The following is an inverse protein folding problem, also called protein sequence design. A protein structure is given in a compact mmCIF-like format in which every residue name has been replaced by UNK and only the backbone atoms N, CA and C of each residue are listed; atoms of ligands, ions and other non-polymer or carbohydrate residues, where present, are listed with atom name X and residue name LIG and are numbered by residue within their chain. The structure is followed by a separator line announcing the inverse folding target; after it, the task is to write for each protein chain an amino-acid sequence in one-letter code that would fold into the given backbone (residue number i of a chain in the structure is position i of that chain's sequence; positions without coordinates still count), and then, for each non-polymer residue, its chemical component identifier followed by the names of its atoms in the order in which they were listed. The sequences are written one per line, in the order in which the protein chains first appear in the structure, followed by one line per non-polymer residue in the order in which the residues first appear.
data_IF_760344587042
#
_entry.id   IF_760344587042
#
_cell.length_a   1.000
_cell.length_b   1.000
_cell.length_c   1.000
_cell.angle_alpha   90.00
_cell.angle_beta   90.00
_cell.angle_gamma   90.00
#
_symmetry.space_group_name_H-M   'P 1'
#
loop_
_entity.id
_entity.type
_entity.pdbx_description
1 polymer ?
#
# COMPACT_ATOMS: atom_id res chain seq x y z
N UNK A 1 6.33 -15.75 -6.40
CA UNK A 1 5.77 -15.73 -5.14
C UNK A 1 6.50 -16.20 -3.88
N UNK A 2 6.39 -18.01 -3.64
CA UNK A 2 6.58 -18.24 -2.24
C UNK A 2 7.73 -18.27 -1.66
N UNK A 3 8.91 -17.41 -2.50
CA UNK A 3 10.88 -18.23 -1.91
C UNK A 3 10.43 -16.70 -0.84
N UNK A 4 10.30 -15.92 -0.50
CA UNK A 4 10.58 -14.96 0.47
C UNK A 4 10.27 -15.50 1.56
N UNK A 5 8.69 -15.48 1.90
CA UNK A 5 7.91 -15.91 3.13
C UNK A 5 8.60 -17.31 3.47
N UNK A 6 8.55 -18.04 2.59
CA UNK A 6 9.16 -19.21 2.98
C UNK A 6 10.36 -19.57 3.60
N UNK A 7 11.74 -18.66 3.56
CA UNK A 7 12.58 -18.72 3.62
C UNK A 7 12.61 -17.74 5.23
N UNK A 8 11.90 -17.08 5.22
CA UNK A 8 11.85 -16.39 7.07
C UNK A 8 11.27 -17.57 7.83
N UNK A 9 10.31 -18.81 7.67
CA UNK A 9 10.17 -19.67 8.58
C UNK A 9 10.82 -20.85 8.74
N UNK A 10 12.12 -20.63 7.76
CA UNK A 10 12.63 -22.39 7.93
C UNK A 10 13.80 -21.91 8.32
N UNK A 11 14.61 -20.78 8.72
CA UNK A 11 15.90 -20.78 8.95
C UNK A 11 15.90 -20.80 10.84
N UNK A 12 17.19 -21.94 11.18
CA UNK A 12 17.28 -22.01 12.55
C UNK A 12 18.00 -20.22 13.81
N UNK A 13 17.38 -20.99 14.70
CA UNK A 13 18.00 -19.70 15.64
C UNK A 13 19.25 -18.91 15.52
N UNK A 14 20.25 -20.25 15.85
CA UNK A 14 21.21 -19.56 15.67
C UNK A 14 22.36 -18.74 14.56
N UNK A 15 21.24 -18.30 13.86
CA UNK A 15 21.89 -17.18 12.95
C UNK A 15 21.03 -16.14 12.47
N UNK A 16 20.33 -15.67 13.54
CA UNK A 16 19.56 -14.68 13.60
C UNK A 16 20.20 -12.78 13.83
N UNK A 17 21.11 -13.41 14.50
CA UNK A 17 21.57 -11.92 15.10
C UNK A 17 22.73 -11.24 14.34
N UNK A 18 23.20 -12.20 13.04
CA UNK A 18 24.63 -11.53 12.18
C UNK A 18 24.11 -11.44 10.92
N UNK A 19 22.80 -11.65 10.82
CA UNK A 19 22.16 -11.90 9.00
C UNK A 19 20.88 -10.61 9.21
N UNK A 20 20.60 -9.62 9.66
CA UNK A 20 19.97 -8.95 10.34
C UNK A 20 20.02 -7.20 10.34
N UNK A 21 21.49 -6.95 9.61
CA UNK A 21 21.81 -5.76 9.55
C UNK A 21 22.41 -5.68 7.60
N UNK A 22 21.95 -6.60 6.19
CA UNK A 22 22.12 -6.52 5.33
C UNK A 22 20.69 -6.92 4.50
N UNK A 23 19.68 -6.46 5.10
CA UNK A 23 18.67 -6.42 3.83
C UNK A 23 18.91 -5.47 3.35
N UNK A 24 19.10 -5.12 2.34
CA UNK A 24 19.53 -4.20 1.38
C UNK A 24 17.88 -3.25 0.99
N UNK A 25 17.58 -3.04 2.02
CA UNK A 25 16.43 -2.13 1.76
C UNK A 25 16.38 -0.85 0.30
N UNK A 26 16.02 -1.33 -1.00
CA UNK A 26 16.35 -0.48 -1.84
C UNK A 26 15.81 0.54 -1.78
N UNK A 27 16.67 1.95 -1.35
CA UNK A 27 16.21 3.05 -1.46
C UNK A 27 14.97 3.86 -1.81
N UNK A 28 14.26 3.22 -3.12
CA UNK A 28 13.36 3.65 -3.96
C UNK A 28 12.13 2.64 -3.36
N UNK A 29 12.07 1.84 -2.41
CA UNK A 29 11.19 1.38 -1.82
C UNK A 29 10.70 1.63 -0.30
N UNK A 30 9.52 1.75 0.03
CA UNK A 30 9.10 2.49 1.68
C UNK A 30 8.06 1.13 1.54
N UNK A 31 8.05 1.10 3.00
CA UNK A 31 7.48 0.01 4.03
C UNK A 31 7.34 -1.02 3.29
N UNK A 32 7.99 -1.58 2.69
CA UNK A 32 8.44 -3.76 2.28
C UNK A 32 8.35 -4.57 3.55
N UNK A 33 8.47 -4.08 4.27
CA UNK A 33 8.74 -5.05 5.86
C UNK A 33 7.47 -4.92 6.48
N UNK A 34 6.39 -4.15 6.10
CA UNK A 34 5.04 -4.13 6.41
C UNK A 34 4.31 -4.97 6.00
N UNK A 35 3.65 -6.20 6.80
CA UNK A 35 2.90 -7.26 6.32
C UNK A 35 1.33 -6.71 6.84
N UNK A 36 0.69 -6.70 5.30
CA UNK A 36 -0.76 -5.98 5.85
C UNK A 36 -1.71 -6.25 4.47
N UNK A 37 -2.66 -7.24 4.60
CA UNK A 37 -3.75 -7.39 3.79
C UNK A 37 -4.87 -6.23 4.01
N UNK A 38 -5.53 -5.42 2.92
CA UNK A 38 -6.25 -4.38 2.93
C UNK A 38 -7.10 -4.91 3.36
N UNK A 39 -8.41 -4.50 4.62
CA UNK A 39 -9.49 -5.14 5.16
C UNK A 39 -10.63 -4.35 4.05
N UNK A 40 -10.24 -3.12 3.38
CA UNK A 40 -11.56 -2.73 2.60
C UNK A 40 -12.52 -2.26 3.38
N UNK A 41 -12.86 -1.92 4.93
CA UNK A 41 -13.35 -1.16 5.89
C UNK A 41 -12.50 0.22 5.82
N UNK A 42 -13.87 1.22 6.20
CA UNK A 42 -13.43 2.14 6.73
C UNK A 42 -12.91 2.27 8.43
N UNK A 43 -12.01 3.01 8.71
CA UNK A 43 -12.02 3.05 10.15
C UNK A 43 -11.99 4.39 10.19
N UNK A 44 -12.74 4.62 11.81
CA UNK A 44 -13.04 5.58 12.47
C UNK A 44 -12.21 6.72 12.91
N UNK A 45 -10.83 6.14 13.17
CA UNK A 45 -9.49 7.18 13.49
C UNK A 45 -8.37 6.41 12.91
N UNK A 46 -7.20 6.85 13.50
CA UNK A 46 -6.11 6.63 13.03
C UNK A 46 -5.60 5.35 14.37
N UNK A 47 -6.36 6.00 15.25
CA UNK A 47 -6.11 5.09 16.54
C UNK A 47 -6.17 3.64 16.45
N UNK A 48 -7.69 3.86 15.82
CA UNK A 48 -8.18 2.21 15.66
C UNK A 48 -7.37 1.44 14.64
N UNK A 49 -6.86 2.06 13.83
CA UNK A 49 -6.11 1.57 12.59
C UNK A 49 -5.13 1.07 13.06
N UNK A 50 -4.10 1.83 13.77
CA UNK A 50 -2.75 1.19 14.45
C UNK A 50 -3.05 0.28 15.15
N UNK A 51 -3.99 0.12 16.38
CA UNK A 51 -3.93 -0.73 17.35
C UNK A 51 -4.22 -1.90 15.83
N UNK A 52 -4.96 -1.94 15.10
CA UNK A 52 -5.43 -3.00 13.92
C UNK A 52 -4.09 -3.81 13.18
N UNK A 53 -3.31 -2.90 12.94
CA UNK A 53 -2.17 -2.83 12.31
C UNK A 53 -0.89 -3.51 12.62
N UNK A 54 -0.94 -3.33 14.29
CA UNK A 54 -0.04 -3.48 15.12
C UNK A 54 -0.71 -5.00 15.45
N UNK A 55 -1.78 -5.73 15.72
CA UNK A 55 -2.35 -6.71 16.03
C UNK A 55 -2.08 -7.71 14.83
N UNK A 56 -2.10 -7.04 13.53
CA UNK A 56 -2.15 -8.34 12.30
C UNK A 56 -0.42 -8.62 12.45
N UNK A 57 0.32 -7.68 12.72
CA UNK A 57 2.08 -7.69 12.28
C UNK A 57 2.05 -8.80 13.72
N UNK A 58 1.64 -8.75 14.95
CA UNK A 58 1.71 -9.74 15.99
C UNK A 58 1.20 -11.13 15.97
N UNK A 59 -0.18 -11.21 14.96
CA UNK A 59 -0.35 -12.57 14.57
C UNK A 59 0.53 -12.84 13.79
N UNK A 60 0.75 -12.71 12.70
CA UNK A 60 1.35 -12.98 11.39
C UNK A 60 3.17 -13.32 11.73
N UNK A 61 3.83 -12.24 12.58
CA UNK A 61 5.00 -12.00 12.42
C UNK A 61 5.82 -12.44 13.94
N UNK A 62 4.61 -12.59 14.76
CA UNK A 62 4.95 -12.93 16.80
C UNK A 62 6.06 -11.97 17.28
N UNK A 63 7.62 -13.26 17.75
CA UNK A 63 8.07 -12.17 18.26
C UNK A 63 8.83 -11.07 17.15
N UNK A 64 8.55 -11.55 16.07
CA UNK A 64 9.35 -10.73 14.91
C UNK A 64 8.66 -9.64 14.08
N UNK A 65 7.46 -9.39 14.94
CA UNK A 65 6.54 -7.94 14.67
C UNK A 65 7.37 -6.81 14.90
N UNK A 66 7.20 -6.16 14.09
CA UNK A 66 8.11 -4.70 14.20
C UNK A 66 6.83 -3.52 13.75
N UNK A 67 6.34 -2.39 14.33
CA UNK A 67 5.55 -1.14 13.63
C UNK A 67 5.93 -0.38 14.51
N UNK A 68 6.12 0.70 14.11
CA UNK A 68 6.11 2.33 14.03
C UNK A 68 5.47 3.16 13.26
N UNK A 69 4.07 3.11 13.51
CA UNK A 69 3.37 4.25 12.83
C UNK A 69 3.83 5.49 12.76
N UNK A 70 4.42 5.77 13.93
CA UNK A 70 4.80 7.04 14.16
C UNK A 70 6.42 7.65 13.20
N UNK A 71 6.69 6.33 12.78
CA UNK A 71 8.02 6.69 12.04
C UNK A 71 7.54 7.42 10.70
N UNK A 72 8.64 8.55 10.46
CA UNK A 72 8.36 9.29 8.82
C UNK A 72 8.90 8.70 7.74
N UNK A 73 8.25 8.08 6.91
CA UNK A 73 8.63 7.30 6.06
C UNK A 73 8.49 8.09 4.76
N UNK A 74 7.42 9.40 4.51
CA UNK A 74 8.35 10.04 3.22
C UNK A 74 8.02 11.37 3.72
N UNK A 75 9.39 12.18 3.04
CA UNK A 75 9.99 13.13 3.40
C UNK A 75 8.99 14.64 2.19
N UNK A 76 7.86 14.40 2.00
CA UNK A 76 7.22 15.25 1.27
C UNK A 76 6.09 15.56 1.93
N UNK A 77 4.90 16.73 1.76
CA UNK A 77 3.99 17.35 2.18
C UNK A 77 2.67 16.78 1.41
N UNK A 78 3.00 16.48 0.49
CA UNK A 78 2.11 16.33 -0.65
C UNK A 78 2.61 15.01 -1.77
N UNK A 79 2.18 14.07 -2.18
CA UNK A 79 2.56 12.49 -2.93
C UNK A 79 1.08 12.47 -4.06
N UNK A 80 1.87 11.62 -4.74
CA UNK A 80 0.69 10.90 -5.96
C UNK A 80 1.18 9.56 -5.60
N UNK A 81 0.23 8.34 -5.15
CA UNK A 81 -0.19 7.16 -5.13
C UNK A 81 -0.76 6.43 -6.53
N UNK A 82 -0.12 5.75 -7.08
CA UNK A 82 -0.73 4.86 -8.58
C UNK A 82 -1.27 3.54 -7.89
N UNK A 83 -2.49 3.36 -8.20
CA UNK A 83 -2.32 1.64 -7.76
C UNK A 83 -3.35 1.08 -8.49
N UNK A 84 -3.29 -0.53 -8.37
CA UNK A 84 -4.69 -0.77 -9.64
C UNK A 84 -5.54 -1.10 -8.50
N UNK A 85 -6.78 -1.20 -8.80
CA UNK A 85 -8.04 -1.91 -8.37
C UNK A 85 -9.51 -1.66 -9.42
N UNK A 86 -10.32 -2.71 -9.05
CA UNK A 86 -11.70 -3.68 -9.61
C UNK A 86 -12.89 -2.50 -8.91
N UNK A 87 -13.33 -1.42 -9.82
CA UNK A 87 -14.83 -0.51 -10.05
C UNK A 87 -15.58 -0.25 -10.67
N UNK A 88 -17.13 -0.50 -10.35
CA UNK A 88 -18.44 -0.74 -11.04
C UNK A 88 -18.47 0.13 -11.99
N UNK A 89 -17.88 1.92 -11.28
CA UNK A 89 -18.11 2.95 -12.61
C UNK A 89 -17.30 3.71 -11.85
N UNK A 90 -17.35 5.02 -12.81
CA UNK A 90 -16.14 6.21 -12.57
C UNK A 90 -16.83 7.05 -10.85
N UNK A 91 -18.25 6.41 -10.83
CA UNK A 91 -18.34 7.30 -9.13
C UNK A 91 -17.68 6.39 -8.27
N UNK A 92 -17.25 5.54 -8.37
CA UNK A 92 -16.43 4.53 -6.94
C UNK A 92 -15.06 5.38 -6.57
N UNK A 93 -14.52 6.36 -7.52
CA UNK A 93 -13.27 7.23 -7.40
C UNK A 93 -13.89 8.24 -6.20
N UNK A 94 -12.93 8.57 -5.33
CA UNK A 94 -12.88 9.55 -4.45
C UNK A 94 -12.66 11.08 -5.28
N UNK A 95 -12.61 11.50 -4.35
CA UNK A 95 -12.70 13.58 -4.80
C UNK A 95 -11.23 13.80 -5.12
N UNK A 96 -10.41 12.49 -4.80
CA UNK A 96 -8.75 13.13 -4.93
C UNK A 96 -7.97 11.66 -5.35
N UNK A 97 -9.27 11.07 -6.52
CA UNK A 97 -8.58 9.98 -7.60
C UNK A 97 -9.03 10.63 -9.16
N UNK A 98 -8.71 10.02 -9.97
CA UNK A 98 -8.26 10.12 -11.50
C UNK A 98 -8.20 9.11 -12.01
N UNK A 99 -8.52 8.49 -12.85
CA UNK A 99 -7.89 7.45 -13.87
C UNK A 99 -6.99 7.63 -14.89
N UNK A 100 -5.84 6.84 -14.64
CA UNK A 100 -4.58 7.30 -15.66
C UNK A 100 -4.84 6.81 -17.17
N UNK A 101 -6.23 5.95 -17.44
CA UNK A 101 -6.31 5.60 -18.64
C UNK A 101 -7.34 6.39 -19.19
N UNK A 102 -8.30 6.23 -21.00
CA UNK A 102 -8.80 6.55 -21.08
C UNK A 102 -9.99 5.95 -20.61
N UNK A 103 -11.38 7.28 -20.27
CA UNK A 103 -12.32 6.43 -19.60
C UNK A 103 -13.22 5.67 -20.45
N UNK A 104 -13.25 5.74 -21.61
CA UNK A 104 -14.18 5.13 -22.92
C UNK A 104 -12.91 3.73 -23.31
N UNK A 105 -12.18 3.82 -22.88
CA UNK A 105 -10.78 2.92 -23.13
C UNK A 105 -11.32 1.70 -21.70
N UNK A 106 -11.57 2.28 -20.96
CA UNK A 106 -11.82 1.31 -19.73
C UNK A 106 -12.69 0.67 -19.68
N UNK A 107 -14.19 1.48 -19.89
CA UNK A 107 -15.31 1.03 -19.98
C UNK A 107 -16.22 0.74 -20.76
N UNK A 108 -14.91 0.14 -21.46
CA UNK A 108 -15.59 -0.88 -22.72
C UNK A 108 -16.13 -2.06 -22.35
N UNK A 109 -16.78 -2.97 -22.76
CA UNK A 109 -17.64 -4.29 -22.63
C UNK A 109 -17.26 -5.14 -22.35
N UNK A 110 -16.04 -4.95 -23.30
CA UNK A 110 -14.73 -6.37 -23.44
C UNK A 110 -13.83 -6.26 -22.83
N UNK A 111 -14.12 -5.39 -21.48
CA UNK A 111 -12.58 -5.09 -20.23
C UNK A 111 -13.83 -5.39 -19.00
N UNK A 112 -14.96 -5.49 -18.89
CA UNK A 112 -16.11 -5.62 -17.81
C UNK A 112 -15.63 -7.15 -17.23
N UNK A 113 -15.52 -7.79 -16.41
CA UNK A 113 -15.21 -8.92 -15.38
C UNK A 113 -16.03 -8.70 -14.30
N UNK A 114 -17.04 -9.54 -14.31
CA UNK A 114 -18.04 -9.86 -13.62
C UNK A 114 -18.88 -8.68 -12.72
N UNK A 115 -18.95 -7.43 -14.05
CA UNK A 115 -19.94 -6.26 -13.57
C UNK A 115 -18.93 -5.14 -13.01
N UNK A 116 -17.18 -5.47 -12.90
CA UNK A 116 -16.06 -4.45 -12.74
C UNK A 116 -15.29 -4.48 -13.75
N UNK A 117 -14.99 -3.48 -13.36
CA UNK A 117 -13.54 -2.55 -14.91
C UNK A 117 -11.98 -2.44 -14.00
N UNK A 118 -11.34 -3.47 -14.37
CA UNK A 118 -9.78 -2.95 -13.76
C UNK A 118 -9.44 -2.04 -14.11
N UNK A 119 -8.40 -0.97 -13.14
CA UNK A 119 -8.54 0.17 -13.04
C UNK A 119 -7.16 0.57 -12.42
N UNK A 120 -6.27 1.32 -13.68
CA UNK A 120 -5.10 2.72 -12.73
C UNK A 120 -5.52 3.55 -12.25
N UNK A 121 -5.57 3.83 -10.77
CA UNK A 121 -6.04 4.69 -10.09
C UNK A 121 -4.50 5.61 -9.51
N UNK A 122 -4.78 7.12 -9.81
CA UNK A 122 -3.60 7.96 -9.24
C UNK A 122 -4.35 8.78 -8.30
N UNK A 123 -4.20 8.69 -7.04
CA UNK A 123 -4.98 9.14 -5.66
C UNK A 123 -3.78 10.27 -4.94
N UNK A 124 -3.82 11.46 -5.44
CA UNK A 124 -3.45 12.63 -4.44
C UNK A 124 -3.28 12.34 -3.18
N UNK A 125 -2.75 11.84 -2.15
CA UNK A 125 -1.97 12.60 -0.90
C UNK A 125 -1.79 13.42 -0.34
N UNK A 126 -2.06 14.01 0.99
CA UNK A 126 -1.75 15.53 1.84
C UNK A 126 -1.34 14.64 3.36
N UNK A 127 -0.44 14.83 3.73
CA UNK A 127 0.28 14.27 4.63
C UNK A 127 -0.50 15.28 6.05
N UNK A 128 -0.88 14.34 7.16
CA UNK A 128 -2.32 15.08 8.01
C UNK A 128 -1.62 16.37 8.97
N UNK A 129 -0.23 15.77 8.87
CA UNK A 129 0.74 17.35 9.42
C UNK A 129 1.25 17.95 8.75
N UNK A 130 0.99 18.24 7.24
CA UNK A 130 1.06 19.12 6.25
C UNK A 130 2.40 19.00 6.17
N UNK A 131 3.63 17.95 5.89
CA UNK A 131 4.54 18.22 6.08
C UNK A 131 5.45 16.95 5.43
N UNK A 132 4.98 15.69 5.93
CA UNK A 132 5.85 14.24 5.72
C UNK A 132 4.96 13.20 6.16
N UNK A 133 5.01 12.29 5.50
CA UNK A 133 3.84 11.37 5.77
C UNK A 133 4.77 10.24 6.90
N UNK A 134 3.91 9.95 8.09
CA UNK A 134 4.63 8.22 8.76
C UNK A 134 4.03 7.39 8.12
N UNK A 135 4.27 6.38 8.84
CA UNK A 135 3.98 4.63 8.33
C UNK A 135 2.59 4.78 8.65
N UNK A 136 1.90 5.15 9.40
CA UNK A 136 0.27 5.41 10.27
C UNK A 136 -0.71 6.63 9.09
N UNK A 137 -0.21 7.23 8.84
CA UNK A 137 -0.55 8.26 8.05
C UNK A 137 -1.01 8.01 6.71
N UNK A 138 0.03 7.45 5.73
CA UNK A 138 0.07 7.14 4.53
C UNK A 138 -0.71 5.56 4.66
N UNK A 139 -0.71 4.42 4.89
CA UNK A 139 -1.34 3.59 5.48
C UNK A 139 -3.15 3.43 5.70
N UNK A 140 -3.08 4.54 6.20
CA UNK A 140 -4.95 5.03 6.95
C UNK A 140 -5.41 5.78 5.60
N UNK A 141 -4.35 6.46 5.26
CA UNK A 141 -4.99 7.24 3.76
C UNK A 141 -5.26 6.24 3.02
N UNK A 142 -4.37 5.02 2.71
CA UNK A 142 -4.46 3.82 1.72
C UNK A 142 -5.68 3.44 1.77
N UNK A 143 -5.88 2.85 3.09
CA UNK A 143 -6.62 1.52 3.39
C UNK A 143 -7.95 2.26 3.44
N UNK A 144 -8.39 3.87 3.77
CA UNK A 144 -9.27 4.25 3.14
C UNK A 144 -9.37 4.61 1.64
N UNK A 145 -8.24 4.79 0.55
CA UNK A 145 -8.40 4.89 -0.72
C UNK A 145 -9.85 3.77 -1.53
N UNK A 146 -8.94 2.40 -0.63
CA UNK A 146 -9.18 0.75 -1.35
C UNK A 146 -10.87 0.62 -0.57
N UNK A 147 -10.95 1.18 0.29
CA UNK A 147 -12.39 1.15 1.29
C UNK A 147 -13.54 0.68 0.74
N UNK A 148 -14.11 1.67 -0.66
CA UNK A 148 -15.10 1.30 -1.67
C UNK A 148 -14.87 0.47 -2.93
N UNK A 149 -13.38 -0.08 -2.99
CA UNK A 149 -13.02 -0.71 -4.19
C UNK A 149 -12.93 -2.48 -3.75
N UNK A 150 -12.90 -3.13 -5.05
CA UNK A 150 -12.40 -4.40 -5.06
C UNK A 150 -10.62 -4.61 -5.23
N UNK A 151 -10.19 -5.26 -4.90
CA UNK A 151 -8.66 -5.67 -5.19
C UNK A 151 -7.90 -6.97 -5.85
N UNK A 152 -9.39 -7.72 -5.84
CA UNK A 152 -9.24 -9.01 -6.62
C UNK A 152 -8.51 -9.86 -5.50
N UNK A 153 -7.54 -10.54 -6.26
CA UNK A 153 -6.35 -11.48 -5.32
C UNK A 153 -4.73 -10.69 -5.16
N UNK A 154 -4.95 -9.37 -5.29
CA UNK A 154 -4.29 -8.06 -4.87
C UNK A 154 -4.53 -7.30 -3.62
N UNK A 155 -4.51 -8.22 -2.51
CA UNK A 155 -5.03 -7.95 -1.56
C UNK A 155 -4.01 -7.65 -0.21
N UNK A 156 -2.43 -8.25 -0.62
CA UNK A 156 -1.62 -8.41 0.55
C UNK A 156 -0.92 -7.12 -0.31
N UNK A 157 -0.58 -6.53 1.04
CA UNK A 157 0.16 -4.98 0.27
C UNK A 157 2.08 -5.52 0.86
N UNK A 158 2.85 -5.18 -0.06
CA UNK A 158 4.20 -5.51 -0.61
C UNK A 158 5.11 -4.11 -0.35
N UNK A 159 4.35 -2.76 -0.23
CA UNK A 159 5.55 -1.47 -0.17
C UNK A 159 4.56 -0.75 -1.02
N UNK A 160 5.07 0.75 -1.45
CA UNK A 160 5.52 1.46 -1.86
C UNK A 160 6.36 1.39 -3.15
N UNK A 161 6.67 1.83 -4.01
CA UNK A 161 8.01 1.91 -5.00
C UNK A 161 7.65 3.23 -5.13
N UNK A 162 8.65 4.06 -5.58
CA UNK A 162 8.66 5.54 -6.20
C UNK A 162 9.25 5.52 -7.48
N UNK A 163 8.67 6.28 -8.31
CA UNK A 163 8.72 6.77 -9.38
C UNK A 163 9.83 7.10 -9.45
N UNK A 164 11.41 7.22 -10.13
CA UNK A 164 12.68 7.53 -10.63
C UNK A 164 12.82 8.73 -11.55
N UNK A 165 11.98 8.12 -12.82
CA UNK A 165 12.26 9.03 -13.50
C UNK A 165 10.84 9.81 -13.55
N UNK A 166 9.78 10.43 -12.93
CA UNK A 166 9.09 11.06 -13.34
C UNK A 166 9.32 12.51 -13.06
N UNK A 167 9.12 13.42 -13.85
CA UNK A 167 9.41 14.57 -13.58
C UNK A 167 7.99 15.74 -13.42
N UNK A 168 6.85 14.80 -13.14
CA UNK A 168 5.53 15.52 -12.18
C UNK A 168 6.08 16.49 -11.21
N UNK A 169 4.71 17.11 -10.71
CA UNK A 169 5.22 18.21 -9.85
C UNK A 169 5.19 17.42 -8.25
N UNK A 170 4.75 16.62 -7.83
CA UNK A 170 4.40 15.82 -6.85
C UNK A 170 5.40 13.93 -7.01
N UNK A 171 6.10 13.38 -5.76
CA UNK A 171 6.67 12.75 -5.56
C UNK A 171 5.58 11.95 -6.36
N UNK A 172 5.73 10.29 -7.01
CA UNK A 172 4.60 9.29 -7.47
C UNK A 172 5.59 8.18 -6.58
N UNK A 173 4.94 7.39 -6.45
CA UNK A 173 4.64 6.05 -5.91
C UNK A 173 3.84 5.15 -6.18
N UNK A 174 4.01 3.81 -6.24
CA UNK A 174 3.26 2.68 -7.02
C UNK A 174 2.48 2.24 -5.83
N UNK A 175 1.81 1.68 -5.68
CA UNK A 175 1.36 0.70 -3.98
C UNK A 175 1.40 -0.98 -5.08
N UNK A 176 2.48 -1.08 -4.49
CA UNK A 176 2.59 -3.14 -4.31
C UNK A 176 1.74 -4.37 -3.98
N UNK A 177 0.78 -4.67 -4.32
CA UNK A 177 0.00 -5.55 -3.83
C UNK A 177 0.48 -6.88 -4.69
N UNK A 178 0.95 -8.37 -3.99
CA UNK A 178 0.91 -9.80 -3.58
C UNK A 178 -0.28 -10.17 -4.09
N UNK A 179 -0.62 -11.55 -4.47
CA UNK A 179 -1.72 -12.17 -5.17
C UNK A 179 -0.88 -13.47 -4.02
#
# INVERSE_FOLDING_TARGET
MFRFFKELFNTPKSNLEEELITTTTNPDTVLSDLVWAFQRKPYDSQTEFDEEISRYQKDILRARAYWKGDETVIHAPEIEICYEAWITSIDDLKSNEELLDDKEEVFDEDNEEDGFFQVEISAKLQAANGSSFSALDIMYQMEHQVSNKELGDHIFFEGFRRAQDYNGPLPLYHMVCGS
#
